data_IF_996626719251
#
_entry.id   IF_996626719251
#
_cell.length_a   1.000
_cell.length_b   1.000
_cell.length_c   1.000
_cell.angle_alpha   90.00
_cell.angle_beta   90.00
_cell.angle_gamma   90.00
#
_symmetry.space_group_name_H-M   'P 1'
#
loop_
_entity.id
_entity.type
_entity.pdbx_description
1 polymer ?
#
# COMPACT_ATOMS: atom_id res chain seq x y z
N UNK A 1 12.24 27.11 3.53
CA UNK A 1 13.25 28.49 3.03
C UNK A 1 12.98 29.71 2.81
N UNK A 2 11.93 30.57 2.71
CA UNK A 2 11.66 31.75 3.38
C UNK A 2 11.67 32.16 4.54
N UNK A 3 11.63 31.51 4.87
CA UNK A 3 11.42 31.85 6.58
C UNK A 3 12.88 31.35 7.22
N UNK A 4 13.18 30.68 6.76
CA UNK A 4 15.28 30.81 7.06
C UNK A 4 16.16 31.53 6.80
N UNK A 5 15.75 32.20 5.79
CA UNK A 5 16.39 33.46 4.94
C UNK A 5 15.67 34.57 5.34
N UNK A 6 14.84 34.88 6.43
CA UNK A 6 14.25 36.27 6.37
C UNK A 6 13.88 37.06 5.57
N UNK A 7 13.73 35.94 4.22
CA UNK A 7 13.17 36.55 2.62
C UNK A 7 11.55 36.67 2.84
N UNK A 8 10.91 37.15 1.65
CA UNK A 8 9.69 37.06 1.53
C UNK A 8 9.36 35.89 0.76
N UNK A 9 7.68 35.74 1.10
CA UNK A 9 7.47 34.38 0.26
C UNK A 9 7.38 34.24 -1.07
N UNK A 10 7.51 34.63 -2.08
CA UNK A 10 8.07 34.78 -3.42
C UNK A 10 8.92 34.69 -3.56
N UNK A 11 10.63 34.66 -2.68
CA UNK A 11 11.56 34.35 -3.28
C UNK A 11 11.87 33.04 -3.83
N UNK A 12 11.00 31.82 -3.32
CA UNK A 12 11.24 30.71 -3.43
C UNK A 12 10.12 30.16 -4.20
N UNK A 13 9.90 31.03 -5.44
CA UNK A 13 8.74 30.29 -6.19
C UNK A 13 9.02 29.10 -7.05
N UNK A 14 7.83 28.53 -7.42
CA UNK A 14 8.01 27.58 -8.21
C UNK A 14 8.53 27.29 -9.18
N UNK A 15 8.71 28.59 -10.00
CA UNK A 15 9.92 28.36 -10.89
C UNK A 15 11.61 28.28 -10.86
N UNK A 16 11.49 29.13 -9.14
CA UNK A 16 12.87 29.00 -9.18
C UNK A 16 13.36 27.52 -8.28
N UNK A 17 12.01 26.95 -7.73
CA UNK A 17 12.44 25.45 -7.43
C UNK A 17 12.94 24.38 -8.53
N UNK A 18 12.03 24.78 -9.68
CA UNK A 18 12.20 23.56 -10.48
C UNK A 18 13.71 24.08 -11.21
N UNK A 19 13.67 25.44 -11.63
CA UNK A 19 15.01 25.51 -12.10
C UNK A 19 16.43 24.89 -11.21
N UNK A 20 16.40 25.05 -10.09
CA UNK A 20 17.08 24.42 -9.00
C UNK A 20 16.86 22.69 -9.52
N UNK A 21 16.14 22.10 -9.37
CA UNK A 21 15.84 20.65 -9.24
C UNK A 21 15.79 20.31 -10.69
N UNK A 22 15.92 21.26 -11.58
CA UNK A 22 17.07 21.16 -13.40
C UNK A 22 17.88 21.14 -13.02
N UNK A 23 19.02 21.28 -12.24
CA UNK A 23 20.59 21.72 -12.43
C UNK A 23 20.46 22.56 -13.03
N UNK A 24 20.36 23.59 -12.92
CA UNK A 24 20.42 24.59 -14.05
C UNK A 24 21.36 25.44 -13.18
N UNK A 25 22.67 26.27 -13.93
CA UNK A 25 23.56 26.84 -13.28
C UNK A 25 23.41 27.87 -12.51
N UNK A 26 22.52 28.69 -12.86
CA UNK A 26 21.79 30.30 -12.74
C UNK A 26 20.75 30.04 -11.45
N UNK A 27 20.64 29.34 -10.75
CA UNK A 27 19.82 28.94 -9.54
C UNK A 27 20.51 29.22 -8.55
N UNK A 28 19.78 29.93 -7.13
CA UNK A 28 20.60 29.98 -5.77
C UNK A 28 21.21 28.58 -5.25
N UNK A 29 22.35 28.69 -4.84
CA UNK A 29 23.42 27.29 -4.24
C UNK A 29 22.45 27.79 -2.62
N UNK A 30 21.99 26.27 -2.01
CA UNK A 30 21.55 26.27 -0.67
C UNK A 30 22.73 27.02 0.62
N UNK A 31 22.44 27.72 1.42
CA UNK A 31 23.46 28.20 2.44
C UNK A 31 23.64 26.51 3.41
N UNK A 32 24.24 26.93 4.11
CA UNK A 32 24.63 25.80 5.13
C UNK A 32 23.10 25.39 5.76
N UNK A 33 22.50 26.64 6.21
CA UNK A 33 21.74 26.89 7.51
C UNK A 33 20.49 25.74 6.38
N UNK A 34 20.55 26.32 5.20
CA UNK A 34 19.04 26.17 4.68
C UNK A 34 19.08 24.25 4.19
N UNK A 35 20.16 23.57 3.97
CA UNK A 35 20.62 22.18 3.59
C UNK A 35 20.32 21.84 4.88
N UNK A 36 21.00 22.07 6.44
CA UNK A 36 20.72 21.68 7.30
C UNK A 36 19.30 21.39 7.88
N UNK A 37 18.60 22.19 7.48
CA UNK A 37 17.28 22.52 7.64
C UNK A 37 16.29 21.71 6.87
N UNK A 38 16.66 21.44 5.56
CA UNK A 38 16.47 20.27 4.78
C UNK A 38 16.69 18.81 4.86
N UNK A 39 17.91 18.70 5.78
CA UNK A 39 17.92 17.57 6.40
C UNK A 39 17.44 17.22 7.42
N UNK A 40 16.51 17.96 8.07
CA UNK A 40 15.97 17.35 9.29
C UNK A 40 14.33 17.38 8.99
N UNK A 41 14.15 17.23 7.72
CA UNK A 41 12.56 17.32 7.25
C UNK A 41 12.71 16.15 6.40
N UNK A 42 13.82 15.71 6.11
CA UNK A 42 14.06 13.74 5.51
C UNK A 42 13.54 13.06 6.39
N UNK A 43 13.10 11.78 6.14
CA UNK A 43 12.85 10.64 6.89
C UNK A 43 14.04 10.10 7.77
N UNK A 44 14.48 10.21 8.60
CA UNK A 44 15.31 9.32 8.88
C UNK A 44 15.25 8.00 9.74
N UNK A 45 16.32 7.36 9.59
CA UNK A 45 16.20 5.82 10.68
C UNK A 45 15.69 6.36 11.82
N UNK A 46 15.07 4.82 12.09
CA UNK A 46 14.39 4.93 13.12
C UNK A 46 15.24 5.10 14.32
N UNK A 47 15.41 5.92 15.39
CA UNK A 47 15.82 5.79 16.31
C UNK A 47 16.04 4.37 17.19
N UNK A 48 17.09 3.88 17.38
CA UNK A 48 16.72 2.27 18.25
C UNK A 48 15.80 1.38 17.74
N UNK A 49 15.85 0.79 16.70
CA UNK A 49 15.26 -0.44 16.08
C UNK A 49 16.67 -1.71 16.23
N UNK A 50 17.32 -2.00 17.31
CA UNK A 50 18.44 -2.92 16.91
C UNK A 50 17.95 -4.33 16.61
N UNK A 51 16.79 -4.70 16.76
CA UNK A 51 16.32 -5.96 16.67
C UNK A 51 14.79 -5.54 16.30
N UNK A 52 14.19 -5.82 14.81
CA UNK A 52 13.01 -5.76 14.26
C UNK A 52 12.19 -7.44 14.33
N UNK A 53 11.36 -7.11 14.95
CA UNK A 53 10.57 -8.43 15.50
C UNK A 53 10.21 -9.13 13.85
N UNK A 54 9.93 -8.63 12.92
CA UNK A 54 9.56 -8.82 12.14
C UNK A 54 10.48 -8.03 10.44
N UNK A 55 9.69 -8.60 9.69
CA UNK A 55 10.26 -8.15 7.96
C UNK A 55 9.27 -8.54 7.48
N UNK A 56 8.68 -6.65 6.76
CA UNK A 56 7.66 -7.18 6.12
C UNK A 56 7.79 -6.73 3.96
N UNK A 57 6.91 -6.93 3.43
CA UNK A 57 7.18 -5.93 2.15
C UNK A 57 5.84 -5.21 1.90
N UNK A 58 5.73 -4.18 1.15
CA UNK A 58 4.72 -3.29 1.26
C UNK A 58 4.24 -2.95 -0.77
N UNK A 59 3.25 -4.05 -1.15
CA UNK A 59 3.24 -4.00 -2.78
C UNK A 59 1.55 -2.90 -2.91
N UNK A 60 2.15 -1.80 -3.89
CA UNK A 60 0.75 -1.47 -4.28
C UNK A 60 1.00 0.11 -2.95
N UNK A 61 1.89 0.39 -2.76
CA UNK A 61 2.29 0.78 -1.27
C UNK A 61 1.29 2.29 -1.19
N UNK A 62 0.94 2.98 -2.08
CA UNK A 62 0.46 4.06 -2.56
C UNK A 62 1.27 5.32 -1.67
N UNK A 63 1.00 5.91 -1.03
CA UNK A 63 1.77 6.80 0.10
C UNK A 63 2.43 6.09 1.05
N UNK A 64 2.21 4.92 1.32
CA UNK A 64 2.15 4.04 2.68
C UNK A 64 2.22 4.20 4.46
N UNK A 65 0.52 4.05 4.06
CA UNK A 65 -0.51 3.91 5.07
C UNK A 65 -0.36 2.75 6.03
N UNK A 66 -0.66 1.79 5.20
CA UNK A 66 -0.15 0.16 5.89
C UNK A 66 0.78 -0.41 6.36
N UNK A 67 2.04 0.34 5.67
CA UNK A 67 3.39 0.55 5.90
C UNK A 67 3.88 1.47 7.54
N UNK A 68 3.29 2.25 7.34
CA UNK A 68 3.04 2.96 8.94
C UNK A 68 2.77 2.47 10.37
N UNK A 69 1.73 1.70 9.74
CA UNK A 69 0.93 0.45 10.83
C UNK A 69 1.85 -0.39 11.65
N UNK A 70 2.43 -1.02 10.55
CA UNK A 70 3.44 -2.44 10.48
C UNK A 70 4.87 -1.62 11.03
N UNK A 71 5.30 -0.73 10.50
CA UNK A 71 6.79 -0.30 11.51
C UNK A 71 6.26 0.19 12.68
N UNK A 72 5.02 1.45 13.66
CA UNK A 72 4.78 1.02 14.52
C UNK A 72 4.75 -0.15 15.72
N UNK A 73 4.77 -1.13 15.33
CA UNK A 73 4.66 -2.72 15.82
C UNK A 73 6.04 -3.41 15.73
N UNK A 74 6.88 -2.39 15.59
CA UNK A 74 8.51 -3.31 15.08
C UNK A 74 8.44 -3.70 14.03
N UNK A 75 7.77 -3.82 12.66
CA UNK A 75 8.56 -4.12 11.31
C UNK A 75 9.54 -3.70 10.90
N UNK A 76 9.98 -4.54 9.81
CA UNK A 76 11.03 -3.79 8.84
C UNK A 76 10.50 -3.90 7.85
N UNK A 77 10.19 -2.63 7.39
CA UNK A 77 9.82 -2.90 5.50
C UNK A 77 11.30 -3.54 4.81
N UNK A 78 11.03 -3.93 4.18
CA UNK A 78 12.30 -4.68 3.28
C UNK A 78 12.14 -4.26 1.98
N UNK A 79 11.02 -4.14 1.32
CA UNK A 79 10.77 -4.07 -0.41
C UNK A 79 9.40 -3.61 -0.16
N UNK A 80 9.24 -2.25 -0.96
CA UNK A 80 8.09 -1.85 -1.40
C UNK A 80 8.02 -1.70 -3.26
N UNK A 81 6.65 -1.79 -3.70
CA UNK A 81 6.12 -1.93 -5.19
C UNK A 81 4.98 -0.80 -5.14
N UNK A 82 5.84 0.66 -5.85
CA UNK A 82 4.39 1.31 -6.03
C UNK A 82 5.05 2.17 -7.32
N UNK A 83 3.80 1.88 -8.63
CA UNK A 83 4.47 2.79 -9.85
C UNK A 83 4.00 4.17 -10.21
N UNK A 84 2.86 4.74 -9.37
CA UNK A 84 3.06 6.09 -9.38
C UNK A 84 3.72 7.16 -8.89
N UNK A 85 4.33 7.97 -9.55
CA UNK A 85 5.78 8.34 -9.56
C UNK A 85 5.07 9.58 -8.44
N UNK A 86 3.57 9.94 -8.71
CA UNK A 86 3.65 10.93 -6.98
C UNK A 86 3.41 10.65 -6.02
N UNK A 87 2.77 9.23 -5.83
CA UNK A 87 3.09 8.13 -5.01
C UNK A 87 4.52 8.16 -4.38
N UNK A 88 5.01 7.55 -5.01
CA UNK A 88 6.34 7.32 -4.96
C UNK A 88 7.22 8.57 -4.19
N UNK A 89 7.38 9.90 -4.73
CA UNK A 89 7.48 10.84 -4.15
C UNK A 89 7.18 11.17 -2.92
N UNK A 90 6.00 10.97 -2.34
CA UNK A 90 5.44 11.03 -1.52
C UNK A 90 5.83 9.56 -0.51
N UNK A 91 6.17 8.96 -0.49
CA UNK A 91 6.01 7.90 -0.11
C UNK A 91 7.80 8.02 0.61
N UNK A 92 8.62 8.24 -0.39
CA UNK A 92 10.25 8.11 0.31
C UNK A 92 9.74 9.79 1.10
N UNK A 93 9.52 10.58 0.88
CA UNK A 93 9.55 12.03 1.50
C UNK A 93 9.02 11.65 3.09
N UNK A 94 8.12 10.27 3.14
CA UNK A 94 7.46 10.13 4.73
C UNK A 94 8.15 8.98 5.28
N UNK A 95 8.70 8.20 4.83
CA UNK A 95 9.33 6.91 4.69
C UNK A 95 10.48 6.13 4.75
N UNK A 96 11.72 6.12 6.05
CA UNK A 96 12.99 6.22 5.59
C UNK A 96 13.22 4.53 4.87
N UNK A 97 13.69 4.71 4.08
CA UNK A 97 13.96 3.33 3.12
C UNK A 97 15.63 3.50 3.01
N UNK A 98 16.20 2.41 3.58
CA UNK A 98 17.33 2.26 3.87
C UNK A 98 18.43 1.28 2.85
N UNK A 99 18.79 2.21 2.36
CA UNK A 99 19.82 1.64 0.81
C UNK A 99 20.31 0.10 0.71
N UNK A 100 20.60 -0.13 2.14
CA UNK A 100 21.62 -1.45 2.57
C UNK A 100 20.50 -2.75 2.55
N UNK A 101 19.19 -2.10 3.02
CA UNK A 101 18.04 -3.41 3.39
C UNK A 101 17.10 -3.00 2.92
N UNK A 102 16.97 -2.32 2.31
CA UNK A 102 15.16 -1.76 1.05
C UNK A 102 15.13 -1.87 -0.38
N UNK A 103 14.57 -2.30 -1.12
CA UNK A 103 14.52 -2.43 -2.23
C UNK A 103 13.27 -1.86 -2.46
N UNK A 104 13.22 -1.23 -3.36
CA UNK A 104 12.13 -0.25 -4.72
C UNK A 104 12.05 -0.54 -5.84
N UNK A 105 10.56 -1.17 -6.36
CA UNK A 105 10.36 -1.20 -7.28
C UNK A 105 9.42 -0.31 -7.74
N UNK A 106 9.32 -0.05 -9.39
CA UNK A 106 8.31 0.68 -9.46
C UNK A 106 6.66 -0.42 -10.13
N UNK A 107 6.94 -1.08 -10.90
CA UNK A 107 6.07 -2.20 -11.56
C UNK A 107 6.37 -3.17 -11.33
N UNK A 108 5.57 -4.42 -10.27
CA UNK A 108 5.56 -5.62 -10.00
C UNK A 108 5.31 -6.43 -10.65
N UNK A 109 5.02 -6.09 -12.10
CA UNK A 109 4.97 -6.97 -13.41
C UNK A 109 6.53 -7.41 -13.68
N UNK A 110 7.52 -6.34 -13.23
CA UNK A 110 9.03 -6.72 -13.79
C UNK A 110 9.53 -7.92 -13.03
N UNK A 111 8.97 -8.02 -11.81
CA UNK A 111 9.40 -9.09 -10.37
C UNK A 111 8.52 -10.28 -10.94
N UNK A 112 7.50 -10.00 -11.10
CA UNK A 112 6.76 -11.28 -11.14
C UNK A 112 6.54 -11.96 -12.69
N UNK A 113 7.23 -11.35 -13.46
CA UNK A 113 7.53 -11.15 -14.99
C UNK A 113 5.65 -11.68 -15.32
N UNK A 114 4.74 -11.27 -14.97
CA UNK A 114 3.48 -11.96 -15.37
C UNK A 114 2.92 -11.17 -16.71
N UNK A 115 3.64 -10.13 -17.46
CA UNK A 115 3.31 -9.54 -18.58
C UNK A 115 4.07 -10.46 -20.22
N UNK A 116 4.95 -11.29 -19.63
CA UNK A 116 6.08 -11.76 -20.26
C UNK A 116 5.65 -13.31 -20.59
N UNK A 117 5.26 -13.47 -21.80
CA UNK A 117 4.99 -14.58 -22.84
C UNK A 117 6.29 -15.85 -22.66
N UNK A 118 5.55 -17.10 -22.20
CA UNK A 118 6.52 -17.75 -22.32
C UNK A 118 7.67 -18.23 -21.00
N UNK A 119 7.53 -17.13 -19.90
CA UNK A 119 7.85 -17.61 -18.71
C UNK A 119 7.75 -18.41 -18.12
N UNK A 120 7.93 -19.48 -17.34
CA UNK A 120 7.73 -20.80 -16.65
C UNK A 120 7.41 -20.37 -15.10
N UNK A 121 6.24 -21.19 -14.40
CA UNK A 121 6.15 -20.81 -12.98
C UNK A 121 7.22 -20.53 -12.28
N UNK A 122 8.34 -21.79 -12.72
CA UNK A 122 9.86 -22.04 -11.72
C UNK A 122 10.51 -21.14 -12.05
N UNK A 123 10.63 -20.28 -13.36
CA UNK A 123 11.56 -19.38 -13.47
C UNK A 123 10.94 -18.13 -12.92
N UNK A 124 9.83 -17.56 -13.06
CA UNK A 124 9.09 -16.33 -12.24
C UNK A 124 8.82 -16.37 -10.78
N UNK A 125 9.17 -17.95 -10.67
CA UNK A 125 9.00 -18.05 -9.10
C UNK A 125 10.93 -17.69 -8.25
N UNK A 126 11.91 -18.31 -8.80
CA UNK A 126 13.22 -18.35 -9.18
C UNK A 126 13.56 -16.65 -9.04
N UNK A 127 13.05 -15.80 -10.29
CA UNK A 127 12.93 -14.43 -10.48
C UNK A 127 12.49 -13.54 -9.17
N UNK A 128 11.04 -14.39 -8.70
CA UNK A 128 10.22 -13.39 -7.62
C UNK A 128 11.93 -13.39 -6.01
N UNK A 129 12.22 -14.87 -5.83
CA UNK A 129 12.97 -14.47 -5.08
C UNK A 129 14.19 -14.06 -5.02
N UNK A 130 14.96 -13.87 -6.39
CA UNK A 130 16.18 -13.05 -6.46
C UNK A 130 15.66 -11.47 -6.12
N UNK A 131 14.49 -10.88 -6.08
CA UNK A 131 14.38 -9.94 -6.27
C UNK A 131 13.41 -8.88 -5.14
N UNK A 132 12.70 -9.69 -4.42
CA UNK A 132 12.30 -9.79 -3.39
C UNK A 132 12.64 -10.62 -2.23
N UNK A 133 13.60 -9.90 -1.12
CA UNK A 133 13.73 -10.01 -0.11
C UNK A 133 12.91 -11.15 0.95
N UNK A 134 13.47 -12.15 1.71
CA UNK A 134 12.64 -12.87 2.65
C UNK A 134 11.98 -12.22 3.80
N UNK A 135 10.62 -12.52 3.79
CA UNK A 135 10.04 -11.38 4.44
C UNK A 135 8.85 -12.17 5.69
N UNK A 136 8.43 -11.60 6.39
CA UNK A 136 7.88 -12.62 7.20
C UNK A 136 6.30 -12.51 7.05
N UNK A 137 5.54 -11.24 6.32
CA UNK A 137 4.45 -10.64 6.30
C UNK A 137 4.27 -9.94 4.90
N UNK A 138 3.57 -10.34 4.30
CA UNK A 138 3.46 -9.46 2.55
C UNK A 138 1.87 -8.62 2.92
N UNK A 139 2.38 -7.10 2.70
CA UNK A 139 1.22 -6.19 2.94
C UNK A 139 1.02 -5.90 1.08
N UNK A 140 -0.68 -6.21 0.90
CA UNK A 140 -0.58 -5.41 -0.49
C UNK A 140 -2.18 -4.92 -0.57
N UNK A 141 -2.35 -3.51 -0.69
CA UNK A 141 -3.68 -2.56 -1.46
C UNK A 141 -3.52 -2.92 -2.69
N UNK A 142 -4.30 -3.82 -3.31
CA UNK A 142 -3.69 -4.33 -5.06
C UNK A 142 -4.93 -3.34 -5.52
N UNK A 143 -5.12 -3.07 -7.14
CA UNK A 143 -6.59 -2.26 -7.12
C UNK A 143 -7.60 -3.50 -7.41
N UNK A 144 -8.48 -2.61 -7.56
CA UNK A 144 -10.30 -3.61 -7.77
C UNK A 144 -9.91 -3.89 -9.45
N UNK A 145 -9.56 -4.76 -9.79
CA UNK A 145 -9.90 -5.00 -11.78
C UNK A 145 -10.44 -5.97 -11.62
N UNK A 146 -11.23 -6.44 -13.34
CA UNK A 146 -12.43 -7.05 -13.07
C UNK A 146 -10.91 -8.14 -13.71
N UNK A 147 -11.58 -9.43 -13.11
CA UNK A 147 -11.03 -10.55 -13.73
C UNK A 147 -11.32 -11.15 -14.79
N UNK A 148 -10.87 -11.78 -15.86
CA UNK A 148 -11.39 -11.94 -17.33
C UNK A 148 -11.06 -13.66 -17.15
N UNK A 149 -12.19 -14.49 -16.73
CA UNK A 149 -12.85 -15.60 -16.48
C UNK A 149 -12.37 -16.58 -17.58
N UNK A 150 -11.79 -16.15 -18.62
CA UNK A 150 -11.44 -17.14 -19.52
C UNK A 150 -10.41 -18.66 -19.24
N UNK A 151 -9.04 -17.59 -18.41
CA UNK A 151 -8.29 -18.58 -17.88
C UNK A 151 -8.59 -18.96 -16.52
N UNK A 152 -9.54 -19.39 -15.92
CA UNK A 152 -9.81 -19.91 -14.43
C UNK A 152 -10.63 -21.53 -14.64
N UNK A 153 -11.52 -21.31 -16.00
CA UNK A 153 -12.13 -22.27 -16.19
C UNK A 153 -11.29 -23.47 -16.63
N UNK A 154 -10.39 -23.31 -17.65
CA UNK A 154 -9.32 -24.13 -18.60
C UNK A 154 -8.61 -25.27 -17.68
N UNK A 155 -8.47 -25.04 -15.98
CA UNK A 155 -7.52 -26.25 -15.60
C UNK A 155 -8.12 -27.03 -14.53
N UNK A 156 -9.62 -26.20 -14.03
CA UNK A 156 -9.78 -27.34 -12.83
C UNK A 156 -10.42 -28.35 -13.63
N UNK A 157 -10.42 -28.93 -15.78
CA UNK A 157 -10.58 -29.89 -16.21
C UNK A 157 -9.56 -30.60 -16.72
N UNK A 158 -8.07 -30.40 -15.98
CA UNK A 158 -7.30 -30.99 -16.40
C UNK A 158 -6.38 -31.50 -15.75
N UNK A 159 -6.49 -31.77 -14.22
CA UNK A 159 -5.96 -32.44 -13.13
C UNK A 159 -4.43 -32.00 -13.37
N UNK A 160 -4.11 -30.86 -13.32
CA UNK A 160 -2.80 -30.77 -13.24
C UNK A 160 -2.61 -29.52 -11.31
N UNK A 161 -1.74 -30.74 -10.47
CA UNK A 161 -1.40 -29.95 -9.47
C UNK A 161 -0.15 -28.81 -9.96
N UNK A 162 -0.16 -27.94 -9.11
CA UNK A 162 0.61 -26.54 -8.86
C UNK A 162 1.50 -26.28 -10.55
N UNK A 163 0.54 -25.48 -10.93
CA UNK A 163 1.14 -24.16 -11.88
C UNK A 163 -0.10 -22.87 -12.44
N UNK A 164 0.65 -21.48 -11.91
CA UNK A 164 -0.36 -20.63 -12.10
C UNK A 164 -0.15 -20.09 -13.43
N UNK A 165 0.43 -20.90 -14.31
CA UNK A 165 0.35 -20.26 -15.59
C UNK A 165 -0.91 -20.05 -16.07
N UNK A 166 -2.12 -18.87 -15.77
CA UNK A 166 -3.19 -19.08 -15.99
C UNK A 166 -2.95 -17.90 -16.79
N UNK A 167 -3.91 -18.20 -18.04
CA UNK A 167 -4.46 -17.36 -18.95
C UNK A 167 -5.20 -16.10 -18.43
N UNK A 168 -5.52 -16.18 -16.97
CA UNK A 168 -5.81 -14.88 -16.15
C UNK A 168 -4.60 -13.89 -16.13
N UNK A 169 -3.85 -13.67 -16.61
CA UNK A 169 -2.86 -12.37 -17.44
C UNK A 169 -3.38 -11.64 -17.19
N UNK A 170 -3.52 -10.24 -16.87
CA UNK A 170 -3.89 -9.01 -16.30
C UNK A 170 -4.24 -8.53 -15.09
N UNK A 171 -4.78 -9.19 -14.19
CA UNK A 171 -5.00 -8.44 -12.52
C UNK A 171 -3.89 -8.93 -11.54
N UNK A 172 -3.61 -7.70 -11.02
CA UNK A 172 -2.16 -7.48 -9.96
C UNK A 172 -2.22 -8.16 -8.62
N UNK A 173 -4.00 -8.87 -8.94
CA UNK A 173 -4.14 -10.05 -7.46
C UNK A 173 -3.30 -11.04 -7.50
N UNK A 174 -3.22 -11.50 -8.56
CA UNK A 174 -2.41 -13.02 -9.59
C UNK A 174 -0.91 -12.58 -9.18
N UNK A 175 -0.34 -11.25 -9.42
CA UNK A 175 0.60 -10.61 -8.98
C UNK A 175 1.13 -10.89 -7.67
N UNK A 176 0.06 -10.77 -7.05
CA UNK A 176 0.32 -11.17 -5.38
C UNK A 176 0.18 -12.45 -5.06
N UNK A 177 -0.17 -13.04 -5.76
CA UNK A 177 -0.48 -15.33 -5.63
C UNK A 177 1.13 -15.16 -6.10
N UNK A 178 1.48 -15.00 -7.17
CA UNK A 178 2.73 -15.22 -7.52
C UNK A 178 4.13 -15.14 -6.37
N UNK A 179 4.08 -14.32 -5.61
CA UNK A 179 5.02 -13.36 -4.61
C UNK A 179 4.71 -14.47 -3.31
N UNK A 180 3.35 -14.73 -3.00
CA UNK A 180 3.00 -15.70 -1.49
C UNK A 180 3.40 -16.64 -2.32
N UNK A 181 3.08 -17.31 -3.01
CA UNK A 181 3.62 -18.45 -3.80
C UNK A 181 5.56 -19.03 -3.59
N UNK A 182 5.87 -18.08 -4.28
CA UNK A 182 6.94 -17.79 -4.55
C UNK A 182 8.05 -17.48 -2.76
N UNK A 183 7.74 -16.72 -2.02
CA UNK A 183 8.41 -16.63 -1.11
C UNK A 183 7.33 -16.82 0.40
N UNK A 184 6.49 -17.48 0.03
CA UNK A 184 5.51 -18.44 1.21
C UNK A 184 5.73 -17.72 2.91
N UNK A 185 5.33 -16.28 2.98
CA UNK A 185 5.48 -15.46 4.18
C UNK A 185 4.80 -15.82 5.14
N UNK A 186 5.00 -15.72 6.25
CA UNK A 186 3.85 -16.83 7.46
C UNK A 186 2.59 -16.14 7.56
N UNK A 187 2.50 -14.69 6.85
CA UNK A 187 1.27 -13.90 7.06
C UNK A 187 1.10 -12.98 5.82
N UNK A 188 0.04 -12.75 5.55
CA UNK A 188 -0.49 -11.27 4.09
C UNK A 188 -1.77 -10.73 5.25
N UNK A 189 -1.93 -9.59 4.65
CA UNK A 189 -2.74 -8.56 4.65
C UNK A 189 -2.61 -7.61 3.76
N UNK A 190 -4.05 -8.23 2.89
CA UNK A 190 -4.35 -7.92 1.73
C UNK A 190 -5.64 -6.49 1.85
N UNK A 191 -5.78 -5.84 1.38
CA UNK A 191 -6.29 -4.19 1.48
C UNK A 191 -7.37 -4.37 -0.05
N UNK A 192 -8.74 -3.66 0.19
CA UNK A 192 -9.08 -3.69 -1.17
C UNK A 192 -10.80 -2.73 -0.67
N UNK A 193 -11.08 -2.08 -1.68
CA UNK A 193 -12.60 -2.02 -1.76
C UNK A 193 -13.70 -2.75 -1.00
N UNK A 194 -14.83 -2.13 -0.26
CA UNK A 194 -15.72 -3.21 -0.12
C UNK A 194 -16.47 -3.43 -0.70
N UNK A 195 -16.59 -2.79 -2.36
CA UNK A 195 -17.29 -3.30 -3.33
C UNK A 195 -16.93 -4.90 -4.11
N UNK A 196 -15.42 -4.86 -3.23
CA UNK A 196 -14.80 -6.18 -4.15
C UNK A 196 -15.70 -7.45 -3.83
N UNK A 197 -16.66 -7.42 -2.36
CA UNK A 197 -17.07 -8.40 -2.13
C UNK A 197 -18.21 -8.84 -2.95
N UNK A 198 -18.67 -8.28 -3.68
CA UNK A 198 -20.04 -8.16 -4.21
C UNK A 198 -19.72 -7.62 -5.57
N UNK A 199 -18.46 -7.75 -6.11
CA UNK A 199 -18.44 -7.65 -7.81
C UNK A 199 -18.48 -8.47 -8.25
N UNK A 200 -18.55 -8.86 -9.45
CA UNK A 200 -19.44 -9.69 -10.49
C UNK A 200 -20.11 -10.92 -9.81
N UNK A 201 -21.08 -10.35 -8.99
CA UNK A 201 -22.23 -10.90 -8.27
C UNK A 201 -21.25 -12.42 -7.43
N UNK A 202 -20.28 -11.52 -7.05
CA UNK A 202 -19.44 -12.01 -5.54
C UNK A 202 -18.39 -13.28 -5.79
N UNK A 203 -17.94 -13.48 -7.70
CA UNK A 203 -17.59 -14.79 -8.09
C UNK A 203 -15.97 -14.12 -8.08
N UNK A 204 -15.79 -12.47 -8.56
CA UNK A 204 -14.65 -12.18 -7.78
C UNK A 204 -13.80 -12.54 -6.76
N UNK A 205 -14.91 -12.72 -5.03
CA UNK A 205 -14.56 -12.95 -4.67
C UNK A 205 -14.24 -14.20 -4.08
N UNK A 206 -14.87 -14.93 -4.65
CA UNK A 206 -14.31 -16.26 -4.59
C UNK A 206 -13.71 -17.41 -5.01
N UNK A 207 -13.26 -16.43 -5.79
CA UNK A 207 -11.74 -16.90 -6.59
C UNK A 207 -10.83 -16.76 -5.57
N UNK A 208 -10.81 -15.04 -4.76
CA UNK A 208 -9.70 -15.17 -4.24
C UNK A 208 -9.61 -15.75 -3.47
N UNK A 209 -10.64 -16.11 -2.86
CA UNK A 209 -10.96 -16.65 -1.17
C UNK A 209 -10.28 -18.29 -1.64
N UNK A 210 -10.73 -19.07 -2.66
CA UNK A 210 -10.32 -20.14 -3.24
C UNK A 210 -9.08 -20.29 -3.73
N UNK A 211 -8.43 -19.63 -4.17
CA UNK A 211 -7.04 -18.79 -4.50
C UNK A 211 -6.03 -19.13 -3.48
N UNK A 212 -6.64 -18.39 -2.28
CA UNK A 212 -5.74 -18.33 -0.98
C UNK A 212 -5.76 -19.55 -0.63
N UNK A 213 -7.03 -20.06 -0.62
CA UNK A 213 -6.98 -21.50 0.48
C UNK A 213 -6.19 -22.31 -0.50
N UNK A 214 -6.44 -22.20 -1.73
CA UNK A 214 -5.28 -23.39 -2.57
C UNK A 214 -3.75 -23.09 -2.62
N UNK A 215 -3.34 -21.73 -1.88
CA UNK A 215 -2.54 -21.61 -1.39
C UNK A 215 -2.04 -21.93 -0.12
N UNK A 216 -2.59 -22.71 0.31
CA UNK A 216 -1.99 -23.13 2.16
C UNK A 216 -2.55 -22.00 2.68
N UNK A 217 -3.18 -21.13 2.86
CA UNK A 217 -3.45 -20.10 3.81
C UNK A 217 -5.08 -19.92 4.08
N UNK A 218 -4.74 -20.12 5.57
CA UNK A 218 -6.42 -19.55 6.40
C UNK A 218 -6.74 -18.50 6.68
N UNK A 219 -7.61 -17.98 5.95
CA UNK A 219 -8.05 -16.61 6.02
C UNK A 219 -8.52 -16.23 7.07
N UNK A 220 -8.74 -15.14 8.04
CA UNK A 220 -9.63 -15.03 9.23
C UNK A 220 -10.55 -14.39 9.06
N UNK A 221 -11.77 -15.27 9.71
CA UNK A 221 -13.09 -14.86 9.38
C UNK A 221 -13.94 -15.65 8.21
N UNK A 222 -13.07 -16.17 7.18
CA UNK A 222 -13.29 -16.70 6.14
C UNK A 222 -14.83 -17.02 5.84
N UNK A 223 -15.69 -17.68 6.60
CA UNK A 223 -17.30 -18.24 6.63
C UNK A 223 -18.12 -17.05 7.48
N UNK A 224 -17.88 -15.95 7.18
CA UNK A 224 -18.50 -14.84 8.39
C UNK A 224 -18.86 -13.82 6.69
N UNK A 225 -19.84 -14.05 6.57
CA UNK A 225 -20.58 -13.14 5.19
C UNK A 225 -22.08 -12.41 5.55
N UNK A 226 -22.05 -11.99 6.41
CA UNK A 226 -23.14 -11.62 7.00
C UNK A 226 -23.23 -9.69 6.56
N UNK A 227 -24.12 -9.11 7.18
CA UNK A 227 -24.19 -7.64 7.35
C UNK A 227 -23.08 -7.25 7.67
N UNK A 228 -22.64 -7.68 9.28
CA UNK A 228 -21.53 -7.17 9.59
C UNK A 228 -20.29 -7.99 9.86
N UNK A 229 -19.98 -8.54 8.37
CA UNK A 229 -18.50 -9.58 8.22
C UNK A 229 -17.89 -8.50 8.62
N UNK A 230 -17.05 -9.19 9.54
CA UNK A 230 -15.19 -8.09 10.12
C UNK A 230 -14.60 -7.92 9.51
N UNK A 231 -14.23 -8.52 8.38
CA UNK A 231 -13.40 -8.23 7.00
C UNK A 231 -13.93 -6.55 6.57
N UNK A 232 -14.89 -6.18 6.68
CA UNK A 232 -15.31 -4.54 6.45
C UNK A 232 -14.76 -3.80 7.55
N UNK A 233 -14.02 -3.33 7.44
CA UNK A 233 -13.86 -2.08 8.29
C UNK A 233 -14.14 -0.91 8.06
N UNK A 234 -14.63 -0.10 8.98
CA UNK A 234 -14.64 1.20 8.44
C UNK A 234 -13.85 2.40 9.16
N UNK A 235 -13.20 3.38 8.44
CA UNK A 235 -11.84 4.01 8.89
C UNK A 235 -12.86 4.98 9.50
N UNK A 236 -14.33 5.64 9.67
CA UNK A 236 -14.95 6.16 10.91
C UNK A 236 -14.67 6.33 12.07
N UNK A 237 -14.25 5.22 12.80
CA UNK A 237 -14.43 4.40 14.00
C UNK A 237 -13.26 5.06 14.54
N UNK A 238 -12.27 5.38 13.40
CA UNK A 238 -10.98 5.63 14.06
C UNK A 238 -10.42 7.72 13.48
N UNK A 239 -10.96 8.32 12.24
CA UNK A 239 -10.66 9.03 11.94
C UNK A 239 -12.15 9.82 11.44
N UNK A 240 -12.83 10.63 11.13
CA UNK A 240 -13.86 11.77 10.69
C UNK A 240 -14.08 11.88 9.51
N UNK A 241 -13.89 10.18 8.88
CA UNK A 241 -14.03 10.08 7.41
C UNK A 241 -14.57 8.57 7.16
N UNK A 242 -15.90 8.69 6.26
CA UNK A 242 -16.44 7.58 6.16
C UNK A 242 -16.03 6.73 5.02
N UNK A 243 -14.92 5.60 5.05
CA UNK A 243 -14.17 4.84 4.52
C UNK A 243 -14.06 3.48 4.77
N UNK A 244 -15.04 2.77 4.22
CA UNK A 244 -15.25 1.03 3.72
C UNK A 244 -14.35 0.83 3.06
N UNK A 245 -13.80 -0.66 3.98
CA UNK A 245 -12.86 -1.80 3.23
C UNK A 245 -12.62 -2.94 3.63
N UNK A 246 -12.27 -3.52 2.57
CA UNK A 246 -12.78 -5.14 3.10
C UNK A 246 -10.99 -5.31 2.95
N UNK A 247 -10.69 -6.08 4.19
CA UNK A 247 -9.30 -6.12 4.10
C UNK A 247 -9.27 -8.06 4.88
N UNK A 248 -8.37 -8.65 4.43
CA UNK A 248 -8.40 -9.96 4.47
C UNK A 248 -6.94 -9.92 5.23
N UNK A 249 -6.53 -11.02 6.23
CA UNK A 249 -5.81 -11.60 6.79
C UNK A 249 -5.72 -12.73 7.06
N UNK A 250 -4.92 -13.45 5.82
CA UNK A 250 -3.84 -14.81 5.76
C UNK A 250 -2.60 -14.98 6.77
N UNK A 251 -3.31 -16.24 7.12
CA UNK A 251 -2.13 -17.01 8.13
C UNK A 251 -1.66 -18.45 7.09
N UNK A 252 0.08 -18.51 7.44
CA UNK A 252 -0.27 -19.76 6.17
C UNK A 252 -0.05 -21.12 7.36
N UNK A 253 -0.74 -21.89 6.70
CA UNK A 253 -1.67 -23.22 7.67
C UNK A 253 -0.61 -23.90 8.17
N UNK A 254 0.51 -24.35 7.57
CA UNK A 254 1.73 -25.15 7.95
C UNK A 254 2.21 -24.69 9.25
N UNK A 255 2.30 -23.49 9.37
CA UNK A 255 2.59 -22.84 11.21
C UNK A 255 1.39 -22.77 12.27
N UNK A 256 0.07 -22.67 11.85
CA UNK A 256 -1.01 -22.83 12.56
C UNK A 256 -0.65 -21.42 13.92
N UNK A 257 -0.70 -20.77 13.06
CA UNK A 257 -0.94 -19.06 13.71
C UNK A 257 -2.39 -18.55 13.72
N UNK A 258 -3.04 -19.43 13.20
CA UNK A 258 -4.45 -18.41 12.85
C UNK A 258 -5.43 -18.83 14.62
N UNK A 259 -5.00 -19.67 15.10
CA UNK A 259 -5.99 -20.43 16.67
C UNK A 259 -6.94 -19.31 16.73
N UNK A 260 -6.69 -18.11 17.59
CA UNK A 260 -7.81 -17.41 18.26
C UNK A 260 -7.74 -15.98 17.18
N UNK A 261 -7.28 -15.74 16.00
CA UNK A 261 -7.51 -14.75 15.66
C UNK A 261 -8.46 -13.98 15.04
N UNK A 262 -9.01 -13.44 15.04
CA UNK A 262 -10.84 -12.73 14.86
C UNK A 262 -10.50 -11.08 14.25
N UNK A 263 -11.01 -10.58 13.09
CA UNK A 263 -10.96 -8.75 12.84
C UNK A 263 -12.01 -8.36 13.94
N UNK A 264 -12.84 -9.03 14.21
CA UNK A 264 -13.95 -8.48 15.10
C UNK A 264 -13.66 -7.82 16.42
N UNK A 265 -11.88 -8.55 16.29
CA UNK A 265 -11.57 -7.38 18.05
C UNK A 265 -10.88 -6.64 17.45
N UNK A 266 -10.88 -6.51 16.52
CA UNK A 266 -10.47 -4.99 15.91
C UNK A 266 -11.42 -3.47 16.96
N UNK A 267 -13.03 -4.08 17.12
CA UNK A 267 -13.54 -2.99 17.93
C UNK A 267 -13.11 -2.66 19.66
N UNK A 268 -12.51 -3.09 19.67
CA UNK A 268 -11.42 -3.20 21.04
C UNK A 268 -10.23 -2.10 20.81
N UNK A 269 -9.94 -2.17 19.81
CA UNK A 269 -8.73 -0.73 19.65
C UNK A 269 -9.71 0.34 19.05
N UNK A 270 -10.95 0.68 19.18
CA UNK A 270 -12.41 1.57 19.13
C UNK A 270 -11.57 2.77 20.05
N UNK A 271 -11.01 3.92 19.33
CA UNK A 271 -10.81 5.02 20.42
C UNK A 271 -12.65 5.62 21.15
N UNK A 272 -11.78 5.64 22.39
CA UNK A 272 -13.04 6.24 23.16
C UNK A 272 -13.89 6.70 23.00
N UNK A 273 -13.34 8.32 22.88
CA UNK A 273 -13.30 9.94 21.90
C UNK A 273 -13.08 9.66 20.73
N UNK A 274 -13.95 9.81 19.58
CA UNK A 274 -13.91 9.98 17.99
C UNK A 274 -12.93 11.33 18.09
N UNK A 275 -12.12 11.54 17.15
CA UNK A 275 -11.45 12.84 16.39
C UNK A 275 -12.10 13.45 15.67
N UNK A 276 -12.02 15.09 16.04
CA UNK A 276 -13.27 15.52 14.76
C UNK A 276 -12.55 16.43 13.80
N UNK A 277 -13.13 16.42 12.73
CA UNK A 277 -12.42 16.90 11.51
C UNK A 277 -11.87 18.55 12.17
N UNK A 278 -12.03 19.15 13.07
CA UNK A 278 -11.80 20.59 13.07
C UNK A 278 -10.23 20.59 13.87
N UNK A 279 -10.47 19.25 14.86
CA UNK A 279 -8.67 18.73 15.41
C UNK A 279 -7.67 18.19 14.26
N UNK A 280 -8.70 18.27 12.73
CA UNK A 280 -6.91 17.47 12.15
C UNK A 280 -6.84 18.59 11.16
N UNK A 281 -7.68 19.42 11.01
CA UNK A 281 -7.42 20.39 10.23
C UNK A 281 -6.17 21.32 10.84
N UNK A 282 -5.61 21.96 9.63
CA UNK A 282 -4.18 23.52 10.60
C UNK A 282 -5.58 24.14 10.24
N UNK A 283 -5.39 25.00 11.44
CA UNK A 283 -5.92 26.08 12.05
C UNK A 283 -5.31 27.60 11.30
N UNK A 284 -4.40 27.55 10.47
CA UNK A 284 -3.70 28.45 10.03
C UNK A 284 -3.62 27.87 8.25
N UNK A 285 -4.34 28.02 7.70
CA UNK A 285 -4.43 27.82 6.44
C UNK A 285 -4.09 29.22 5.51
N UNK A 286 -2.55 28.87 4.59
CA UNK A 286 -2.27 29.68 3.72
C UNK A 286 -3.54 30.26 2.56
N UNK A 287 -3.85 31.93 2.50
CA UNK A 287 -4.58 32.46 1.43
C UNK A 287 -4.63 31.29 0.12
N UNK A 288 -3.16 31.13 -0.41
CA UNK A 288 -3.00 30.55 -0.98
C UNK A 288 -3.91 28.84 -1.57
N UNK A 289 -4.12 28.51 -0.18
CA UNK A 289 -4.85 26.95 -0.18
C UNK A 289 -6.56 27.30 -0.26
N UNK A 290 -6.87 28.65 -0.20
CA UNK A 290 -8.13 28.48 -0.07
C UNK A 290 -8.91 29.09 -0.92
N UNK A 291 -10.03 27.73 -1.44
CA UNK A 291 -10.79 27.83 -2.81
C UNK A 291 -11.46 29.22 -2.55
N UNK A 292 -11.39 30.00 -3.51
CA UNK A 292 -12.42 31.12 -3.89
C UNK A 292 -13.21 30.29 -4.53
N UNK A 293 -14.82 30.68 -4.46
CA UNK A 293 -15.49 30.46 -4.75
C UNK A 293 -15.37 29.87 -6.16
N UNK A 294 -15.12 29.35 -6.67
CA UNK A 294 -15.45 29.33 -7.56
C UNK A 294 -17.07 28.96 -8.65
N UNK A 295 -17.37 30.10 -9.14
CA UNK A 295 -18.93 29.98 -9.47
C UNK A 295 -18.98 28.81 -10.70
N UNK A 296 -19.82 27.72 -10.88
CA UNK A 296 -20.22 27.13 -11.54
C UNK A 296 -21.44 27.29 -12.18
N UNK A 297 -21.76 28.49 -13.44
CA UNK A 297 -23.15 28.27 -13.51
C UNK A 297 -23.69 29.12 -12.98
N UNK A 298 -22.91 30.54 -12.23
CA UNK A 298 -23.92 31.56 -11.33
C UNK A 298 -24.57 31.33 -10.00
N UNK A 299 -23.92 29.78 -9.87
CA UNK A 299 -24.42 29.33 -8.57
C UNK A 299 -23.31 28.86 -7.11
N UNK A 300 -23.37 29.79 -6.33
CA UNK A 300 -22.35 29.54 -4.98
C UNK A 300 -22.63 28.25 -4.70
N UNK A 301 -22.27 27.44 -4.47
CA UNK A 301 -21.74 26.51 -3.59
C UNK A 301 -20.99 26.19 -2.51
N UNK A 302 -21.21 26.68 -1.34
CA UNK A 302 -20.11 26.32 -0.45
C UNK A 302 -20.20 24.87 -0.25
N UNK A 303 -18.57 24.35 -1.01
CA UNK A 303 -18.15 22.89 0.10
C UNK A 303 -18.21 23.00 1.57
N UNK A 304 -18.94 22.72 2.04
CA UNK A 304 -18.49 22.35 3.58
C UNK A 304 -17.92 20.83 3.83
#
# INVERSE_FOLDING_TARGET
MAQLNGVGENHWSAAILKRALANDSAWHRLSEKEFAHLQTLLPKPPAHHPHYAFRFIDLFAGIGGIRRGFESIGGQCVFTSEWNKHAVRTYKANHYCDPATHHFNEDIRDITLSHQEGVSDEAAAEHIRQHIPEHDVLLAGFPCQPFSLAGVSKKNSLGRAHGFACDTQGTLFFDVVRIIDARRPAMFVLENVKNLKSHDQGKTFRIIMQTLDELGYDVADAEDNGPDDPKIIDGKHFLPQHRERIVLVGFRRDLNLKADFTLRDISKCFPAQRVTLAQLLDPMVEAKYILTXVSCNGRWEICR
#
